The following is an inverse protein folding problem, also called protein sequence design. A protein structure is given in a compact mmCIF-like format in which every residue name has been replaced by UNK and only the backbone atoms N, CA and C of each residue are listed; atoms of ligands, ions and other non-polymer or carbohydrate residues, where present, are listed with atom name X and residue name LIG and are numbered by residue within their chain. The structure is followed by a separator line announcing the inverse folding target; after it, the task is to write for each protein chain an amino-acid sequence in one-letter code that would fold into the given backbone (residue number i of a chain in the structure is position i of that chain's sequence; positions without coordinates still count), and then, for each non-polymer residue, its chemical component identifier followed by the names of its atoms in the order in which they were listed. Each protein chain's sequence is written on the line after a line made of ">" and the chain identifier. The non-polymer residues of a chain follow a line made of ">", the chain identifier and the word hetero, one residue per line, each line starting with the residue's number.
data_IF_234364923972
#
_entry.id   IF_234364923972
#
_cell.length_a   1.000
_cell.length_b   1.000
_cell.length_c   1.000
_cell.angle_alpha   90.00
_cell.angle_beta   90.00
_cell.angle_gamma   90.00
#
_symmetry.space_group_name_H-M   'P 1'
#
loop_
_entity.id
_entity.type
_entity.pdbx_description
1 polymer ?
#
# COMPACT_ATOMS: atom_id res chain seq x y z
N UNK A 1 4.00 -14.50 11.73
CA UNK A 1 4.64 -13.66 12.63
C UNK A 1 4.13 -12.06 12.26
N UNK A 2 4.87 -11.31 11.03
CA UNK A 2 4.57 -9.79 10.94
C UNK A 2 3.08 -9.61 10.83
N UNK A 3 2.33 -10.31 10.05
CA UNK A 3 0.49 -10.11 9.94
C UNK A 3 0.06 -9.63 11.29
N UNK A 4 0.65 -10.29 12.46
CA UNK A 4 -0.71 -10.73 13.60
C UNK A 4 0.44 -9.56 14.74
N UNK A 5 1.48 -9.15 14.24
CA UNK A 5 1.90 -7.80 15.09
C UNK A 5 1.09 -6.51 14.24
N UNK A 6 0.85 -6.36 12.86
CA UNK A 6 0.07 -5.18 12.42
C UNK A 6 -1.22 -5.30 13.02
N UNK A 7 -1.73 -6.88 12.68
CA UNK A 7 -3.21 -6.83 13.51
C UNK A 7 -3.59 -6.15 14.82
N UNK A 8 -2.03 -6.79 15.73
CA UNK A 8 -2.15 -6.02 17.63
C UNK A 8 -1.86 -4.49 17.50
N UNK A 9 -1.34 -4.50 16.83
CA UNK A 9 -1.18 -2.59 16.47
C UNK A 9 -2.59 -1.79 16.27
N UNK A 10 -3.23 -2.64 15.19
CA UNK A 10 -4.25 -1.64 14.96
C UNK A 10 -5.24 -1.92 15.96
N UNK A 11 -5.63 -3.17 16.91
CA UNK A 11 -6.64 -3.01 17.92
C UNK A 11 -6.00 -2.16 19.07
N UNK A 12 -4.29 -2.41 19.27
CA UNK A 12 -4.33 -1.64 20.34
C UNK A 12 -4.61 -0.08 19.86
N UNK A 13 -4.44 0.65 18.86
CA UNK A 13 -4.91 1.89 18.34
C UNK A 13 -6.01 1.99 18.50
N UNK A 14 -6.90 1.25 18.09
CA UNK A 14 -8.71 1.33 18.38
C UNK A 14 -8.98 1.49 19.90
N UNK A 15 -7.99 0.70 20.99
CA UNK A 15 -7.64 0.95 22.19
C UNK A 15 -7.79 2.49 22.64
N UNK A 16 -6.54 2.87 22.26
CA UNK A 16 -6.13 3.85 22.74
C UNK A 16 -7.33 5.29 22.47
N UNK A 17 -7.66 4.78 21.06
CA UNK A 17 -8.88 6.42 20.70
C UNK A 17 -9.50 6.18 21.87
N UNK A 18 -10.05 4.68 22.12
CA UNK A 18 -11.51 4.59 23.20
C UNK A 18 -11.05 4.93 24.28
N UNK A 19 -9.73 5.11 24.88
CA UNK A 19 -8.78 5.68 26.42
C UNK A 19 -8.57 7.00 26.34
N UNK A 20 -8.34 7.65 25.23
CA UNK A 20 -8.17 9.14 25.15
C UNK A 20 -9.62 9.73 26.08
N UNK A 21 -10.71 9.21 25.81
CA UNK A 21 -11.90 9.56 26.28
C UNK A 21 -12.11 9.40 27.62
N UNK A 22 -11.56 8.42 28.29
CA UNK A 22 -11.68 7.94 29.52
C UNK A 22 -10.80 8.27 30.19
N UNK A 23 -9.06 8.21 30.23
CA UNK A 23 -8.17 8.26 31.39
C UNK A 23 -6.95 8.89 30.85
N UNK A 24 -6.23 10.38 30.78
CA UNK A 24 -5.09 10.21 30.29
C UNK A 24 -3.99 10.05 30.83
N UNK A 25 -3.75 8.97 31.73
CA UNK A 25 -2.81 8.62 32.21
C UNK A 25 -2.10 7.12 31.65
N UNK A 26 -3.61 6.37 31.00
CA UNK A 26 -3.77 5.01 30.49
C UNK A 26 -3.25 5.25 28.99
N UNK A 27 -3.81 6.47 28.75
CA UNK A 27 -3.28 6.93 27.51
C UNK A 27 -1.55 7.09 26.93
N UNK A 28 -1.10 7.31 27.81
CA UNK A 28 0.54 7.69 27.90
C UNK A 28 0.93 6.62 27.56
N UNK A 29 0.52 5.73 28.38
CA UNK A 29 1.23 4.20 28.49
C UNK A 29 0.78 3.41 27.36
N UNK A 30 -0.31 3.35 26.91
CA UNK A 30 -0.43 2.92 25.60
C UNK A 30 0.35 3.32 24.00
N UNK A 31 0.62 4.63 24.11
CA UNK A 31 1.86 5.14 23.22
C UNK A 31 3.20 5.03 23.20
N UNK A 32 3.57 4.89 25.05
CA UNK A 32 4.99 4.45 24.59
C UNK A 32 5.16 3.02 24.47
N UNK A 33 4.46 2.29 24.73
CA UNK A 33 4.41 1.00 24.38
C UNK A 33 4.16 0.67 22.71
N UNK A 34 3.70 1.71 22.32
CA UNK A 34 3.31 1.11 20.94
C UNK A 34 4.63 2.43 20.15
N UNK A 35 4.88 2.69 20.21
CA UNK A 35 5.91 3.60 20.01
C UNK A 35 7.27 2.45 19.79
N UNK A 36 7.83 1.50 21.25
CA UNK A 36 8.81 0.66 21.76
C UNK A 36 8.64 -0.39 20.40
N UNK A 37 7.33 -1.00 20.30
CA UNK A 37 6.83 -1.93 19.09
C UNK A 37 7.33 -1.63 17.70
N UNK A 38 7.57 -0.05 17.49
CA UNK A 38 7.68 0.56 15.94
C UNK A 38 9.11 0.47 15.78
N UNK A 39 9.97 0.96 17.19
CA UNK A 39 11.44 1.27 16.54
C UNK A 39 12.25 -0.09 16.65
N UNK A 40 11.07 -1.29 17.17
CA UNK A 40 11.35 -2.95 17.02
C UNK A 40 10.85 -3.52 15.56
N UNK A 41 10.14 -2.43 15.18
CA UNK A 41 9.61 -3.44 13.86
C UNK A 41 10.65 -2.51 13.03
N UNK A 42 11.10 -1.24 12.89
CA UNK A 42 11.69 -0.24 12.22
C UNK A 42 13.28 -1.39 12.25
N UNK A 43 13.98 -1.19 13.42
CA UNK A 43 15.17 -2.48 13.94
C UNK A 43 15.32 -3.87 13.56
N UNK A 44 13.92 -4.18 12.67
CA UNK A 44 14.35 -5.62 11.91
C UNK A 44 13.62 -5.59 10.77
N UNK A 45 13.65 -4.33 10.26
CA UNK A 45 13.38 -3.59 8.47
C UNK A 45 14.52 -3.21 8.05
N UNK A 46 15.53 -3.39 8.43
CA UNK A 46 17.00 -3.33 6.89
C UNK A 46 16.86 -3.72 5.97
N UNK A 47 15.73 -4.93 5.70
CA UNK A 47 15.84 -5.52 4.24
C UNK A 47 15.05 -3.83 3.45
N UNK A 48 15.39 -3.86 2.07
CA UNK A 48 14.70 -2.74 1.25
C UNK A 48 13.35 -2.67 0.43
N UNK A 49 12.33 -3.18 0.94
CA UNK A 49 11.34 -3.83 0.25
C UNK A 49 10.36 -2.12 0.81
N UNK A 50 10.12 -1.75 -0.62
CA UNK A 50 8.96 -0.81 -1.03
C UNK A 50 8.05 -0.64 -0.01
N UNK A 51 7.40 -2.25 -0.05
CA UNK A 51 6.04 -1.93 0.77
C UNK A 51 5.99 -2.01 2.35
N UNK A 52 7.43 -2.40 2.71
CA UNK A 52 7.45 -2.42 4.05
C UNK A 52 7.46 -1.22 4.95
N UNK A 53 8.34 -0.22 4.13
CA UNK A 53 8.58 0.99 4.21
C UNK A 53 7.36 1.73 4.14
N UNK A 54 6.04 1.69 3.58
CA UNK A 54 5.14 2.28 3.11
C UNK A 54 4.07 2.34 3.81
N UNK A 55 4.21 0.70 4.58
CA UNK A 55 3.08 0.46 6.20
C UNK A 55 4.19 1.13 7.37
N UNK A 56 5.08 1.18 7.21
CA UNK A 56 5.23 1.91 8.67
C UNK A 56 5.77 3.18 8.38
N UNK A 57 5.70 3.79 7.42
CA UNK A 57 5.33 5.63 7.61
C UNK A 57 4.09 5.86 7.71
N UNK A 58 3.02 4.50 7.12
CA UNK A 58 1.39 4.95 7.27
C UNK A 58 1.57 4.84 9.03
N UNK A 59 2.15 3.81 9.18
CA UNK A 59 2.29 3.91 11.74
C UNK A 59 2.80 4.86 11.99
N UNK A 60 4.07 5.91 11.35
CA UNK A 60 4.40 6.64 12.20
C UNK A 60 3.87 8.00 11.57
N UNK A 61 2.67 7.92 10.88
CA UNK A 61 1.72 9.28 10.43
C UNK A 61 0.83 9.33 11.68
N UNK A 62 -0.03 8.20 11.71
CA UNK A 62 -0.43 7.58 12.54
C UNK A 62 0.01 8.30 13.79
N UNK A 63 0.88 7.58 14.77
CA UNK A 63 1.47 8.41 15.51
C UNK A 63 1.22 9.64 16.06
N UNK A 64 2.28 10.38 14.82
CA UNK A 64 2.35 11.70 15.14
C UNK A 64 0.49 12.57 14.87
N UNK A 65 0.38 11.98 14.15
CA UNK A 65 -1.87 12.57 14.56
C UNK A 65 -2.22 12.25 15.65
N UNK A 66 -1.73 10.50 16.60
CA UNK A 66 -2.28 10.63 17.79
C UNK A 66 -1.91 11.46 18.78
N UNK A 67 -0.28 11.85 18.51
CA UNK A 67 0.29 13.11 19.80
C UNK A 67 0.03 14.32 20.00
N UNK A 68 -0.42 14.84 18.15
CA UNK A 68 -0.70 16.27 17.94
C UNK A 68 -2.51 16.53 18.99
N UNK A 69 -3.05 15.23 18.82
CA UNK A 69 -4.37 15.22 19.13
C UNK A 69 -4.49 15.54 20.83
N UNK A 70 -3.73 14.66 21.38
CA UNK A 70 -3.71 14.52 23.19
C UNK A 70 -2.88 15.87 23.39
N UNK A 71 -1.78 16.67 22.45
CA UNK A 71 -1.01 17.91 22.83
C UNK A 71 -2.30 18.75 22.76
N UNK A 72 -3.19 18.63 22.03
CA UNK A 72 -4.86 19.81 22.07
C UNK A 72 -5.56 19.41 22.74
N UNK A 73 -5.90 18.31 23.72
CA UNK A 73 -6.74 18.33 24.24
C UNK A 73 -5.89 19.02 25.43
N UNK A 74 -4.60 18.42 26.04
CA UNK A 74 -4.04 18.85 26.99
C UNK A 74 -4.15 20.54 27.24
N UNK A 75 -3.74 21.43 26.25
CA UNK A 75 -3.53 22.52 26.14
C UNK A 75 -4.74 23.16 25.67
N UNK A 76 -6.11 22.53 25.16
CA UNK A 76 -7.18 23.16 25.68
C UNK A 76 -7.66 23.22 27.19
N UNK A 77 -7.06 22.28 28.41
CA UNK A 77 -7.95 22.16 28.88
C UNK A 77 -6.82 22.86 30.02
N UNK A 78 -5.83 24.08 29.76
CA UNK A 78 -5.03 25.35 30.56
C UNK A 78 -5.64 26.53 29.83
N UNK A 79 -6.55 26.88 28.67
CA UNK A 79 -6.59 28.01 27.96
C UNK A 79 -8.05 28.70 28.82
N UNK A 80 -8.98 27.97 29.85
CA UNK A 80 -9.83 28.46 30.30
C UNK A 80 -9.72 29.16 31.32
N UNK A 81 -8.45 29.50 31.91
CA UNK A 81 -8.67 30.41 33.18
C UNK A 81 -8.25 31.74 32.52
N UNK A 82 -8.62 33.04 32.43
CA UNK A 82 -9.27 34.60 32.86
C UNK A 82 -8.75 35.42 31.92
N UNK A 83 -9.49 36.44 32.31
CA UNK A 83 -9.53 38.09 32.90
C UNK A 83 -8.83 38.66 30.97
N UNK A 84 -10.33 40.22 30.57
CA UNK A 84 -10.68 41.18 31.56
C UNK A 84 -11.21 41.94 30.71
N UNK A 85 -12.24 42.64 30.56
CA UNK A 85 -13.54 42.62 29.40
C UNK A 85 -13.50 44.11 28.40
N UNK A 86 -12.39 44.89 28.55
CA UNK A 86 -12.24 46.00 28.10
C UNK A 86 -11.03 46.56 26.96
N UNK A 87 -9.74 46.18 27.56
CA UNK A 87 -8.65 46.52 26.87
C UNK A 87 -8.60 45.16 25.57
N UNK A 88 -9.06 44.15 26.45
CA UNK A 88 -9.09 42.90 25.58
C UNK A 88 -9.85 42.93 24.50
N UNK A 89 -10.89 43.92 24.31
CA UNK A 89 -11.85 44.04 22.91
C UNK A 89 -10.82 44.36 21.67
N UNK A 90 -9.97 45.66 21.93
CA UNK A 90 -8.99 45.90 20.75
C UNK A 90 -7.76 44.80 20.97
N UNK A 91 -6.99 44.21 22.16
CA UNK A 91 -6.35 43.38 22.19
C UNK A 91 -6.99 42.07 21.14
N UNK A 92 -7.97 41.65 21.33
CA UNK A 92 -8.54 40.53 21.03
C UNK A 92 -9.30 40.56 19.44
N UNK A 93 -9.51 41.52 19.30
CA UNK A 93 -9.57 42.15 17.64
C UNK A 93 -8.06 41.67 17.00
N UNK A 94 -6.97 42.19 17.72
CA UNK A 94 -5.30 42.52 16.60
C UNK A 94 -4.83 40.91 17.10
N UNK A 95 -5.53 39.99 18.15
CA UNK A 95 -5.35 38.63 18.68
C UNK A 95 -5.93 37.59 17.60
N UNK A 96 -7.15 37.79 17.27
CA UNK A 96 -8.06 37.65 15.71
C UNK A 96 -7.30 37.81 14.77
N UNK A 97 -6.90 38.73 14.37
CA UNK A 97 -5.92 39.25 13.38
C UNK A 97 -5.25 38.50 13.22
N UNK A 98 -4.11 38.33 14.08
CA UNK A 98 -2.90 37.60 14.35
C UNK A 98 -3.33 36.05 13.97
N UNK A 99 -3.93 35.56 14.92
CA UNK A 99 -4.84 33.90 14.45
C UNK A 99 -5.44 33.50 13.21
N UNK A 100 -6.00 34.57 12.36
CA UNK A 100 -6.55 34.31 11.29
C UNK A 100 -4.77 34.40 10.40
N UNK A 101 -4.39 35.57 10.28
CA UNK A 101 -2.69 34.94 9.92
C UNK A 101 -2.33 33.88 10.03
N UNK A 102 -2.00 33.46 11.52
CA UNK A 102 -1.65 32.01 11.19
C UNK A 102 -2.28 30.87 10.79
N UNK A 103 -3.60 30.97 10.62
CA UNK A 103 -4.22 30.24 9.95
C UNK A 103 -4.36 29.82 8.74
N UNK A 104 -4.41 31.30 7.96
CA UNK A 104 -3.98 31.19 6.48
C UNK A 104 -2.92 30.47 6.68
N UNK A 105 -1.16 30.99 6.93
CA UNK A 105 -0.32 30.32 6.59
C UNK A 105 0.02 29.34 6.75
N UNK A 106 -1.04 28.62 7.48
CA UNK A 106 -1.10 27.16 7.96
C UNK A 106 -1.64 26.59 6.79
N UNK A 107 -3.05 27.48 6.43
CA UNK A 107 -3.22 26.68 5.28
C UNK A 107 -3.00 26.88 3.96
N UNK A 108 -1.48 28.06 3.66
CA UNK A 108 -0.96 28.13 2.70
C UNK A 108 0.02 27.01 2.45
N UNK A 109 0.05 26.63 3.50
CA UNK A 109 1.57 25.29 3.62
C UNK A 109 0.73 24.15 3.79
N UNK A 110 0.06 23.75 4.41
CA UNK A 110 -1.10 22.68 3.53
C UNK A 110 -1.12 22.59 2.03
N UNK A 111 -1.80 23.91 1.58
CA UNK A 111 -2.05 23.96 0.50
C UNK A 111 -0.93 24.12 -0.67
N UNK A 112 0.57 23.93 -0.56
CA UNK A 112 1.43 23.60 -0.86
C UNK A 112 2.00 22.29 -1.04
N UNK A 113 1.63 21.67 0.56
CA UNK A 113 1.93 20.07 0.39
C UNK A 113 0.75 19.53 -0.59
N UNK A 114 0.05 19.82 -0.98
CA UNK A 114 -1.20 19.01 -1.54
C UNK A 114 -0.80 19.68 -3.15
N UNK A 115 -0.18 20.60 -3.40
CA UNK A 115 -0.03 20.92 -4.66
C UNK A 115 1.14 20.20 -5.09
N UNK A 116 2.40 19.53 -3.88
CA UNK A 116 3.82 19.15 -4.17
C UNK A 116 2.81 17.87 -4.35
N UNK A 117 2.05 17.31 -3.44
CA UNK A 117 1.69 15.62 -3.98
C UNK A 117 0.92 15.73 -5.17
N UNK A 118 0.20 16.52 -5.70
CA UNK A 118 -0.16 16.37 -6.91
C UNK A 118 0.41 16.66 -8.05
N UNK A 119 1.88 16.90 -8.36
CA UNK A 119 2.83 17.18 -8.63
C UNK A 119 3.33 15.82 -8.91
N UNK A 120 3.66 15.22 -7.73
CA UNK A 120 4.64 13.61 -7.40
C UNK A 120 3.57 12.86 -8.10
N UNK A 121 2.02 13.06 -7.73
CA UNK A 121 0.95 12.15 -8.14
C UNK A 121 1.19 12.22 -9.71
N UNK A 122 0.99 13.14 -10.22
CA UNK A 122 1.24 13.56 -11.84
C UNK A 122 2.00 13.03 -12.53
N UNK A 123 3.63 12.69 -12.30
CA UNK A 123 4.56 12.05 -12.12
C UNK A 123 4.40 10.75 -12.59
N UNK A 124 4.18 10.53 -11.06
CA UNK A 124 3.67 8.57 -11.17
C UNK A 124 2.56 8.16 -12.10
N UNK A 125 1.73 8.76 -12.65
CA UNK A 125 0.90 8.45 -13.88
C UNK A 125 1.57 8.37 -14.65
N UNK A 126 2.58 9.83 -15.46
CA UNK A 126 3.37 9.43 -16.58
C UNK A 126 3.96 8.28 -16.72
N UNK A 127 4.80 8.07 -15.58
CA UNK A 127 5.85 6.60 -15.33
C UNK A 127 4.74 5.57 -15.50
N UNK A 128 3.43 5.52 -14.91
CA UNK A 128 2.83 4.33 -15.30
C UNK A 128 2.21 3.99 -16.41
N UNK A 129 1.59 5.17 -17.11
CA UNK A 129 1.28 4.89 -18.91
C UNK A 129 2.60 4.32 -19.35
N UNK A 130 3.80 4.96 -19.14
CA UNK A 130 5.13 4.19 -19.91
C UNK A 130 5.26 2.92 -19.75
N UNK A 131 4.74 2.47 -18.39
CA UNK A 131 4.58 0.95 -17.42
C UNK A 131 3.55 0.41 -18.72
N UNK A 132 2.47 0.92 -18.27
CA UNK A 132 1.31 -0.21 -19.26
C UNK A 132 1.37 -0.31 -20.64
N UNK A 133 2.08 0.84 -21.87
CA UNK A 133 2.82 0.75 -23.06
C UNK A 133 3.41 -0.48 -22.92
N UNK A 134 4.87 -0.52 -21.75
CA UNK A 134 5.66 -2.03 -21.88
C UNK A 134 4.64 -3.16 -21.26
N UNK A 135 3.77 -3.25 -20.81
CA UNK A 135 3.34 -4.35 -20.63
C UNK A 135 2.48 -4.66 -21.62
N UNK A 136 1.66 -3.50 -22.65
CA UNK A 136 0.55 -3.68 -23.71
C UNK A 136 1.77 -4.81 -24.81
N UNK A 137 2.87 -3.91 -25.47
CA UNK A 137 3.87 -4.50 -26.02
C UNK A 137 4.44 -5.34 -25.42
N UNK A 138 4.40 -6.43 -24.33
CA UNK A 138 5.09 -7.33 -24.21
C UNK A 138 4.07 -8.50 -24.51
N UNK A 139 2.49 -7.89 -23.84
CA UNK A 139 1.49 -8.85 -24.34
C UNK A 139 1.21 -9.01 -25.58
N UNK A 140 1.49 -8.13 -26.53
CA UNK A 140 1.32 -8.07 -28.18
C UNK A 140 2.62 -8.81 -28.72
N UNK A 141 3.84 -8.72 -27.74
CA UNK A 141 4.55 -10.21 -28.10
C UNK A 141 4.37 -11.32 -28.18
N UNK A 142 3.73 -11.54 -26.92
CA UNK A 142 3.59 -12.70 -26.79
C UNK A 142 2.10 -13.34 -27.53
N UNK A 143 1.51 -12.64 -27.57
CA UNK A 143 0.04 -13.23 -28.66
C UNK A 143 0.72 -13.11 -30.17
N UNK A 144 1.79 -12.66 -30.52
CA UNK A 144 2.45 -12.80 -31.76
C UNK A 144 3.15 -14.17 -31.74
N UNK A 145 3.92 -14.71 -30.60
CA UNK A 145 4.05 -16.06 -29.71
C UNK A 145 3.20 -17.62 -30.14
N UNK A 146 2.39 -17.02 -29.84
CA UNK A 146 1.00 -18.27 -29.61
C UNK A 146 1.01 -19.33 -31.15
N UNK A 147 0.36 -18.56 -32.57
CA UNK A 147 0.47 -19.20 -33.73
C UNK A 147 1.94 -20.29 -34.06
N UNK A 148 3.33 -19.67 -33.20
CA UNK A 148 4.58 -20.22 -33.59
C UNK A 148 4.62 -21.68 -32.71
N UNK A 149 3.98 -21.78 -31.16
CA UNK A 149 3.93 -22.26 -30.19
C UNK A 149 2.69 -23.36 -31.04
N UNK A 150 1.72 -22.88 -31.41
CA UNK A 150 0.69 -23.88 -31.87
C UNK A 150 0.88 -24.86 -33.47
N UNK A 151 1.88 -24.02 -34.30
CA UNK A 151 2.29 -24.34 -35.26
C UNK A 151 4.00 -25.53 -34.62
N UNK A 152 4.48 -25.49 -33.46
CA UNK A 152 5.43 -26.51 -33.01
C UNK A 152 4.61 -27.43 -32.09
N UNK A 153 3.42 -27.05 -31.52
CA UNK A 153 2.73 -28.57 -31.05
C UNK A 153 1.82 -29.05 -32.48
N UNK A 154 1.86 -28.73 -33.34
CA UNK A 154 0.87 -29.47 -34.18
C UNK A 154 1.50 -30.07 -34.67
N UNK A 155 3.18 -30.07 -35.09
CA UNK A 155 4.66 -30.70 -35.53
C UNK A 155 4.86 -32.18 -34.48
N UNK A 156 5.04 -32.29 -33.05
CA UNK A 156 5.17 -32.74 -32.45
C UNK A 156 3.76 -33.97 -32.31
N UNK A 157 3.08 -33.27 -32.33
CA UNK A 157 1.58 -34.37 -32.44
C UNK A 157 1.49 -34.93 -33.70
N UNK A 158 1.83 -34.68 -35.20
CA UNK A 158 2.15 -35.13 -36.10
C UNK A 158 3.47 -35.83 -36.36
N UNK A 159 4.55 -35.63 -36.05
CA UNK A 159 4.96 -36.97 -35.74
C UNK A 159 4.64 -38.51 -35.17
N UNK A 160 4.28 -38.24 -33.79
CA UNK A 160 3.07 -39.34 -33.00
C UNK A 160 2.40 -40.12 -33.91
N UNK A 161 1.37 -39.25 -34.33
CA UNK A 161 0.05 -39.66 -35.47
C UNK A 161 1.08 -40.46 -36.38
N UNK A 162 1.92 -40.52 -37.29
CA UNK A 162 3.02 -41.15 -38.24
C UNK A 162 3.43 -42.14 -37.74
N UNK A 163 4.31 -42.44 -36.77
CA UNK A 163 4.32 -43.69 -36.17
C UNK A 163 3.48 -44.70 -35.76
N UNK A 164 1.81 -44.27 -34.88
CA UNK A 164 0.88 -44.91 -34.85
C UNK A 164 0.41 -45.58 -36.29
N UNK A 165 0.06 -44.75 -37.08
CA UNK A 165 -0.57 -45.28 -38.78
C UNK A 165 0.47 -46.37 -39.52
N UNK A 166 2.22 -46.04 -39.09
CA UNK A 166 3.01 -47.23 -39.49
C UNK A 166 2.96 -48.49 -38.72
N UNK A 167 2.44 -48.36 -37.49
CA UNK A 167 2.65 -49.54 -36.53
C UNK A 167 0.78 -50.15 -36.69
N UNK A 168 -0.27 -49.61 -37.24
CA UNK A 168 -1.08 -50.21 -37.49
C UNK A 168 -1.23 -50.58 -38.69
N UNK A 169 -0.58 -50.36 -39.62
CA UNK A 169 -0.45 -51.01 -40.85
C UNK A 169 0.02 -52.25 -40.98
N UNK A 170 1.21 -52.30 -40.44
CA UNK A 170 2.17 -53.30 -40.04
C UNK A 170 1.83 -54.83 -39.26
N UNK A 171 1.09 -54.02 -38.09
CA UNK A 171 0.03 -55.43 -37.76
C UNK A 171 -0.83 -55.54 -38.26
N UNK A 172 -1.74 -55.23 -38.98
CA UNK A 172 -2.83 -55.64 -40.01
C UNK A 172 -2.75 -56.56 -41.24
N UNK A 173 -1.38 -55.61 -41.37
CA UNK A 173 -0.61 -56.93 -42.40
C UNK A 173 -0.18 -57.72 -42.28
N UNK A 174 0.77 -58.24 -40.97
CA UNK A 174 0.75 -59.08 -40.24
C UNK A 174 -0.22 -60.29 -40.17
N UNK A 175 -1.30 -60.21 -39.50
CA UNK A 175 -2.31 -60.33 -38.95
C UNK A 175 -3.51 -61.13 -40.05
N UNK A 176 -3.52 -60.56 -41.31
CA UNK A 176 -3.90 -60.84 -42.79
C UNK A 176 -2.83 -61.78 -43.64
N UNK A 177 -1.52 -61.66 -43.50
CA UNK A 177 -0.86 -62.82 -43.95
C UNK A 177 -0.93 -63.98 -43.23
N UNK A 178 -1.28 -63.81 -41.82
CA UNK A 178 -1.27 -65.12 -40.77
C UNK A 178 -2.01 -65.66 -41.26
N UNK A 179 -3.54 -65.45 -41.46
CA UNK A 179 -4.87 -65.69 -41.56
C UNK A 179 -4.84 -66.09 -43.17
N UNK A 180 -4.01 -66.13 -43.95
CA UNK A 180 -3.97 -66.31 -45.50
C UNK A 180 -3.49 -67.75 -45.41
N UNK A 181 -1.61 -67.70 -44.81
CA UNK A 181 -1.12 -68.56 -44.56
C UNK A 181 -1.03 -69.50 -43.78
N UNK A 182 -1.70 -69.90 -42.85
CA UNK A 182 -1.98 -70.70 -42.38
C UNK A 182 -3.70 -70.71 -41.30
#
# INVERSE_FOLDING_TARGET
>A
MKSMLLRDSVKKASQFQKAIQKDPTQAEKLLEERRQLLEQAKSASEDDDSHSKVNLQSHLERLKRDENLMKKVLSNGVSSTGLDNTESVKAMESMYELQEANSLDNSIRGTNELLERALATREDFEYQSSVLQNVSDRINHVALSIPFINQVLRKTKSRKQRDVILFSILISVLVLLFFFFH
#
